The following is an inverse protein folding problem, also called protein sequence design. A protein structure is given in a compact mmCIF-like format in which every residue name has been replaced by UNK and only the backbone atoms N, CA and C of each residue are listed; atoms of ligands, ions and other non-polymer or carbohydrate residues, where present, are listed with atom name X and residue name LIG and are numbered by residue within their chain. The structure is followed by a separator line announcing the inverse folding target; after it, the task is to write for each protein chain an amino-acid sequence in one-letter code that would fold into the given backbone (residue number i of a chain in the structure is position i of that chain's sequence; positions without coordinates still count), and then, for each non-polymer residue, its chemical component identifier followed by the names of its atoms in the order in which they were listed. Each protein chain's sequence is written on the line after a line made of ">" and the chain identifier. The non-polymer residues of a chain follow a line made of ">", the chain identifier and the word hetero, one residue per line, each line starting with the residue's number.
data_IF_684484960585
#
_entry.id   IF_684484960585
#
_cell.length_a   1.000
_cell.length_b   1.000
_cell.length_c   1.000
_cell.angle_alpha   90.00
_cell.angle_beta   90.00
_cell.angle_gamma   90.00
#
_symmetry.space_group_name_H-M   'P 1'
#
loop_
_entity.id
_entity.type
_entity.pdbx_description
1 polymer ?
#
# COMPACT_ATOMS: atom_id res chain seq x y z
N UNK A 1 -14.82 -15.80 23.62
CA UNK A 1 -14.79 -15.46 22.50
C UNK A 1 -13.41 -14.88 22.00
N UNK A 2 -12.89 -14.66 20.99
CA UNK A 2 -11.61 -13.76 21.15
C UNK A 2 -11.71 -12.41 20.78
N UNK A 3 -11.32 -11.75 21.37
CA UNK A 3 -11.62 -10.08 21.43
C UNK A 3 -10.74 -9.35 20.41
N UNK A 4 -11.53 -9.00 18.97
CA UNK A 4 -11.09 -8.54 17.84
C UNK A 4 -10.76 -6.90 18.31
N UNK A 5 -10.12 -6.61 19.53
CA UNK A 5 -10.04 -5.26 19.52
C UNK A 5 -8.65 -4.77 19.01
N UNK A 6 -8.57 -3.62 18.63
CA UNK A 6 -7.01 -3.17 17.82
C UNK A 6 -5.93 -2.65 18.99
N UNK A 7 -4.82 -3.63 18.90
CA UNK A 7 -4.26 -2.75 19.93
C UNK A 7 -2.67 -1.99 19.18
N UNK A 8 -1.75 -1.02 19.69
CA UNK A 8 -1.16 -0.72 19.67
C UNK A 8 0.17 -1.55 18.65
N UNK A 9 0.75 -2.95 19.20
CA UNK A 9 1.39 -3.72 18.82
C UNK A 9 0.84 -4.23 17.33
N UNK A 10 -0.28 -3.96 16.86
CA UNK A 10 -1.04 -4.46 15.56
C UNK A 10 -1.00 -3.49 14.18
N UNK A 11 -0.47 -2.15 14.51
CA UNK A 11 0.19 -0.95 14.22
C UNK A 11 -0.91 -0.63 12.84
N UNK A 12 -2.22 -0.80 13.16
CA UNK A 12 -2.96 0.13 12.44
C UNK A 12 -2.80 1.74 12.50
N UNK A 13 -3.15 2.47 11.09
CA UNK A 13 -2.82 3.59 10.63
C UNK A 13 -3.90 3.81 9.40
N UNK A 14 -4.26 5.26 9.63
CA UNK A 14 -5.31 5.26 8.94
C UNK A 14 -4.74 7.04 8.59
N UNK A 15 -4.87 7.92 7.30
CA UNK A 15 -4.85 8.95 6.81
C UNK A 15 -5.45 10.09 7.15
N UNK A 16 -5.38 11.03 7.05
CA UNK A 16 -6.59 12.76 7.73
C UNK A 16 -7.18 12.02 6.48
N UNK A 17 -6.50 12.26 5.33
CA UNK A 17 -7.68 12.56 4.06
C UNK A 17 -8.76 11.18 4.46
N UNK A 18 -8.76 10.25 4.85
CA UNK A 18 -9.58 8.68 5.02
C UNK A 18 -10.60 9.09 6.08
N UNK A 19 -10.59 9.29 7.46
CA UNK A 19 -11.51 9.30 7.95
C UNK A 19 -12.23 10.81 8.14
N UNK A 20 -11.27 11.70 7.17
CA UNK A 20 -11.44 13.12 7.15
C UNK A 20 -12.11 13.39 5.62
N UNK A 21 -12.46 12.48 4.91
CA UNK A 21 -13.15 12.64 3.70
C UNK A 21 -14.44 13.51 3.83
N UNK A 22 -14.17 14.11 3.08
CA UNK A 22 -16.10 14.90 3.26
C UNK A 22 -16.90 14.49 2.67
N UNK A 23 -16.89 12.93 1.65
CA UNK A 23 -17.81 12.19 0.73
C UNK A 23 -18.11 13.10 -0.38
N UNK A 24 -17.34 14.17 -1.00
CA UNK A 24 -17.31 14.80 -2.25
C UNK A 24 -16.76 14.13 -3.41
N UNK A 25 -17.25 14.02 -4.43
CA UNK A 25 -17.43 13.27 -5.58
C UNK A 25 -17.33 13.68 -6.96
N UNK A 26 -16.84 13.47 -8.01
CA UNK A 26 -16.82 14.32 -9.05
C UNK A 26 -18.47 14.21 -9.27
N UNK A 27 -19.58 13.87 -9.03
CA UNK A 27 -20.94 14.44 -9.26
C UNK A 27 -21.73 14.82 -8.56
N UNK A 28 -21.17 14.95 -6.94
CA UNK A 28 -22.29 15.45 -5.84
C UNK A 28 -20.77 15.94 -5.00
N UNK A 29 -21.49 17.68 -4.52
CA UNK A 29 -21.16 18.42 -3.22
C UNK A 29 -20.64 17.69 -1.88
N UNK A 30 -20.03 17.93 -0.95
CA UNK A 30 -19.64 17.36 0.21
C UNK A 30 -21.11 16.60 0.94
N UNK A 31 -21.02 16.04 1.83
CA UNK A 31 -22.52 15.44 2.76
C UNK A 31 -21.85 15.56 4.16
N UNK A 32 -20.24 15.64 4.74
CA UNK A 32 -19.85 16.02 5.61
C UNK A 32 -19.21 17.12 5.84
N UNK A 33 -19.14 18.01 7.34
CA UNK A 33 -18.65 18.96 7.27
C UNK A 33 -16.64 18.43 7.29
N UNK A 34 -15.87 19.60 7.28
CA UNK A 34 -14.65 19.31 7.30
C UNK A 34 -14.34 19.29 9.03
N UNK A 35 -13.31 18.63 9.19
CA UNK A 35 -12.85 18.26 10.52
C UNK A 35 -11.37 18.64 10.90
N UNK A 36 -11.06 19.78 11.64
CA UNK A 36 -9.79 19.98 11.76
C UNK A 36 -8.72 18.81 12.03
N UNK A 37 -7.69 18.83 12.10
CA UNK A 37 -6.53 17.81 12.16
C UNK A 37 -6.30 16.93 13.40
N UNK A 38 -6.21 17.70 14.20
CA UNK A 38 -6.41 17.69 15.60
C UNK A 38 -7.99 16.73 16.07
N UNK A 39 -8.73 17.07 15.79
CA UNK A 39 -10.20 16.57 16.04
C UNK A 39 -10.05 15.27 15.50
N UNK A 40 -9.50 14.97 14.37
CA UNK A 40 -9.56 13.90 13.17
C UNK A 40 -8.60 12.88 14.40
N UNK A 41 -7.18 12.99 14.28
CA UNK A 41 -6.42 12.18 15.63
C UNK A 41 -7.23 11.76 17.31
N UNK A 42 -8.18 12.97 17.57
CA UNK A 42 -8.99 12.40 18.71
C UNK A 42 -10.32 11.09 18.28
N UNK A 43 -10.35 10.96 16.82
CA UNK A 43 -11.09 10.42 16.55
C UNK A 43 -10.80 9.08 16.55
N UNK A 44 -9.56 9.01 15.80
CA UNK A 44 -8.65 8.12 15.04
C UNK A 44 -8.28 7.38 16.90
N UNK A 45 -7.90 8.12 17.63
CA UNK A 45 -7.53 7.42 19.11
C UNK A 45 -8.65 6.57 19.87
N UNK A 46 -9.99 7.21 19.64
CA UNK A 46 -11.46 6.75 20.33
C UNK A 46 -12.06 4.87 19.62
N UNK A 47 -11.38 5.11 18.10
CA UNK A 47 -11.83 3.66 17.73
C UNK A 47 -9.98 2.68 17.85
N UNK A 48 -9.25 3.04 18.05
CA UNK A 48 -8.17 2.41 18.59
C UNK A 48 -6.95 2.26 17.74
N UNK A 49 -6.99 3.44 17.38
CA UNK A 49 -5.81 3.03 15.74
C UNK A 49 -4.48 3.58 16.82
N UNK A 50 -3.50 2.92 15.69
CA UNK A 50 -1.49 3.25 16.80
C UNK A 50 -1.15 4.47 15.91
N UNK A 51 -1.33 5.11 14.60
CA UNK A 51 -1.05 6.16 14.38
C UNK A 51 -1.89 7.20 12.67
N UNK A 52 -1.42 7.74 12.75
CA UNK A 52 -2.19 8.91 11.97
C UNK A 52 -1.24 9.54 10.83
N UNK A 53 -0.98 9.56 9.48
CA UNK A 53 -0.55 9.92 8.34
C UNK A 53 -1.39 10.80 8.02
N UNK A 54 -0.38 11.68 7.26
CA UNK A 54 -0.68 12.97 6.62
C UNK A 54 -0.03 13.04 4.96
N UNK A 55 -1.38 14.08 4.28
CA UNK A 55 -0.10 15.08 3.36
C UNK A 55 0.03 16.26 3.63
N UNK A 56 1.04 17.16 3.12
CA UNK A 56 0.87 18.18 4.10
C UNK A 56 -0.02 19.35 3.99
N UNK A 57 -0.80 19.07 2.86
CA UNK A 57 -1.95 20.15 2.57
C UNK A 57 -3.39 19.58 2.97
N UNK A 58 -3.47 18.16 3.53
CA UNK A 58 -3.91 17.89 4.82
C UNK A 58 -4.05 18.60 6.48
N UNK A 59 -2.80 18.58 6.79
CA UNK A 59 -2.47 19.21 7.82
C UNK A 59 -2.81 20.57 7.41
N UNK A 60 -1.67 21.01 6.71
CA UNK A 60 -1.69 22.15 6.65
C UNK A 60 -2.37 23.12 5.51
N UNK A 61 -2.98 23.68 5.59
CA UNK A 61 -3.75 24.40 3.92
C UNK A 61 -2.85 25.19 3.25
N UNK A 62 -2.60 25.44 1.86
CA UNK A 62 -1.43 25.55 1.16
C UNK A 62 -1.48 27.06 1.38
N UNK A 63 -2.59 27.85 1.45
CA UNK A 63 -2.49 29.19 1.47
C UNK A 63 -2.33 29.86 3.16
N UNK A 64 -1.93 28.95 4.39
CA UNK A 64 -2.30 29.25 5.52
C UNK A 64 -1.01 30.02 6.16
N UNK A 65 -1.54 31.28 5.95
CA UNK A 65 0.08 32.02 6.89
C UNK A 65 0.98 31.58 7.91
N UNK A 66 1.81 31.80 7.95
CA UNK A 66 2.99 31.52 9.29
C UNK A 66 1.89 31.53 10.65
N UNK A 67 1.59 32.20 11.29
CA UNK A 67 0.29 32.07 12.41
C UNK A 67 -0.14 31.13 12.19
N UNK A 68 -1.37 30.71 11.33
CA UNK A 68 -2.08 29.78 11.42
C UNK A 68 -1.47 28.49 11.52
N UNK A 69 -0.74 28.21 10.76
CA UNK A 69 0.29 27.22 10.44
C UNK A 69 1.03 26.35 12.13
N UNK A 70 1.40 27.39 12.39
CA UNK A 70 2.25 27.12 13.77
C UNK A 70 1.34 26.72 14.75
N UNK A 71 -0.51 27.70 14.63
CA UNK A 71 -1.36 27.24 15.60
C UNK A 71 -1.64 25.88 15.39
N UNK A 72 -1.87 25.46 14.18
CA UNK A 72 -2.61 24.15 13.59
C UNK A 72 -1.15 23.09 14.35
N UNK A 73 -0.29 23.60 13.79
CA UNK A 73 1.13 22.44 14.14
C UNK A 73 1.03 22.15 16.05
N UNK A 74 0.87 23.57 16.42
CA UNK A 74 0.85 23.44 18.08
C UNK A 74 -0.56 22.66 18.39
N UNK A 75 -1.80 22.81 17.84
CA UNK A 75 -2.96 22.00 18.36
C UNK A 75 -2.38 20.33 17.90
N UNK A 76 -2.06 20.13 16.53
CA UNK A 76 -2.10 19.00 16.08
C UNK A 76 -0.83 18.18 17.32
N UNK A 77 0.47 18.70 17.58
CA UNK A 77 1.14 18.14 18.42
C UNK A 77 0.78 17.37 20.18
N UNK A 78 -0.64 18.81 20.27
CA UNK A 78 -0.93 18.54 21.51
C UNK A 78 -2.00 17.50 21.78
N UNK A 79 -2.63 17.32 20.44
CA UNK A 79 -3.27 16.06 20.58
C UNK A 79 -2.93 14.61 19.80
N UNK A 80 -1.45 14.52 19.24
CA UNK A 80 -0.40 13.20 19.50
C UNK A 80 -0.49 13.22 20.63
N UNK A 81 -0.22 14.02 21.68
CA UNK A 81 0.43 13.84 22.94
C UNK A 81 -0.58 13.85 23.71
N UNK A 82 -1.58 13.67 23.99
CA UNK A 82 -2.48 13.89 24.74
C UNK A 82 -3.39 11.97 24.21
N UNK A 83 -3.45 11.46 23.06
CA UNK A 83 -4.03 10.27 22.37
C UNK A 83 -2.54 9.33 22.85
N UNK A 84 -1.73 9.76 22.59
CA UNK A 84 -0.30 8.83 22.22
C UNK A 84 -0.26 8.04 20.85
N UNK A 85 -0.80 8.91 19.36
CA UNK A 85 -0.90 8.45 18.59
C UNK A 85 0.72 8.76 18.12
N UNK A 86 0.93 7.86 16.82
CA UNK A 86 2.26 8.57 16.47
C UNK A 86 1.99 8.64 14.69
N UNK A 87 2.95 9.40 14.11
CA UNK A 87 3.23 9.97 12.61
C UNK A 87 3.98 8.59 11.99
N UNK A 88 3.41 7.75 11.58
CA UNK A 88 4.39 6.97 10.64
C UNK A 88 5.03 6.92 9.57
N UNK A 89 4.19 7.51 8.74
CA UNK A 89 3.95 8.11 7.25
C UNK A 89 3.40 9.02 7.20
N UNK A 90 4.42 9.87 6.48
CA UNK A 90 3.64 11.22 5.36
C UNK A 90 3.94 12.00 4.16
N UNK A 91 3.51 12.40 3.48
CA UNK A 91 3.00 12.05 2.39
C UNK A 91 3.11 13.54 1.73
N UNK A 92 3.39 14.43 0.33
CA UNK A 92 2.90 15.02 -0.37
C UNK A 92 2.02 15.31 -1.42
N UNK A 93 0.91 16.30 -1.43
CA UNK A 93 -0.48 16.43 -2.51
C UNK A 93 0.28 17.10 -3.51
N UNK A 94 0.28 16.41 -4.07
CA UNK A 94 1.13 16.73 -5.40
C UNK A 94 0.17 16.77 -6.61
N UNK A 95 -1.17 16.45 -6.38
CA UNK A 95 -2.11 16.53 -7.25
C UNK A 95 -3.51 17.48 -7.21
N UNK A 96 -3.71 17.77 -5.92
CA UNK A 96 -4.62 19.31 -6.18
C UNK A 96 -4.76 20.71 -5.98
N UNK A 97 -3.33 20.80 -6.59
CA UNK A 97 -3.32 22.32 -6.96
C UNK A 97 -3.54 22.03 -8.45
N UNK A 98 -3.87 23.23 -8.95
CA UNK A 98 -3.99 23.19 -10.99
C UNK A 98 -2.68 23.11 -11.23
N UNK A 99 -1.81 23.90 -10.76
CA UNK A 99 -0.45 23.78 -10.99
C UNK A 99 0.43 21.95 -11.69
N UNK A 100 -0.18 21.36 -10.92
CA UNK A 100 0.02 19.60 -10.99
C UNK A 100 -1.14 18.90 -12.00
N UNK A 101 -1.73 20.19 -12.94
CA UNK A 101 -2.45 19.12 -13.85
C UNK A 101 -1.69 18.12 -14.81
N UNK A 102 -0.75 18.24 -15.14
CA UNK A 102 0.21 17.52 -16.29
C UNK A 102 1.39 17.13 -15.79
N UNK A 103 0.81 16.68 -14.41
CA UNK A 103 2.18 15.74 -13.52
C UNK A 103 2.90 17.27 -12.80
N UNK A 104 3.75 16.66 -11.69
CA UNK A 104 4.05 17.28 -10.98
C UNK A 104 6.19 17.69 -11.44
N UNK A 105 6.06 15.92 -10.99
CA UNK A 105 7.71 15.88 -11.59
C UNK A 105 7.78 15.66 -12.62
N UNK A 106 6.93 14.82 -13.49
CA UNK A 106 6.97 15.09 -15.07
C UNK A 106 6.58 16.02 -15.71
N UNK A 107 5.96 17.18 -15.18
CA UNK A 107 5.17 18.03 -16.07
C UNK A 107 6.18 18.45 -16.83
N UNK A 108 5.61 19.11 -17.42
CA UNK A 108 6.05 19.34 -19.64
C UNK A 108 6.54 21.45 -18.69
N UNK A 109 6.04 21.68 -18.01
CA UNK A 109 6.60 22.78 -17.80
C UNK A 109 8.16 22.28 -16.45
N UNK A 110 9.57 23.04 -16.80
CA UNK A 110 10.31 23.12 -16.08
C UNK A 110 10.11 23.60 -14.69
N UNK A 111 9.37 25.01 -14.21
CA UNK A 111 8.78 25.94 -13.57
C UNK A 111 7.77 24.76 -12.45
N UNK A 112 7.32 23.62 -12.75
CA UNK A 112 6.20 23.05 -12.56
C UNK A 112 6.82 22.03 -11.34
N UNK A 113 8.12 21.46 -11.55
CA UNK A 113 8.94 20.36 -12.07
C UNK A 113 10.25 21.13 -10.42
N UNK A 114 10.43 21.92 -10.83
CA UNK A 114 10.98 22.79 -9.64
C UNK A 114 9.54 23.48 -8.56
N UNK A 115 9.37 23.56 -8.57
CA UNK A 115 7.76 23.47 -7.35
C UNK A 115 7.50 22.26 -6.67
N UNK A 116 7.36 21.51 -7.50
CA UNK A 116 7.41 20.26 -7.22
C UNK A 116 8.20 19.39 -6.06
N UNK A 117 9.29 19.61 -6.35
CA UNK A 117 10.81 19.73 -5.72
C UNK A 117 11.15 20.49 -4.26
N UNK A 118 10.25 21.65 -4.43
CA UNK A 118 10.71 22.62 -3.26
C UNK A 118 9.10 22.51 -2.48
N UNK A 119 8.19 21.88 -2.79
CA UNK A 119 7.03 21.32 -2.43
C UNK A 119 7.52 20.23 -1.09
N UNK A 120 7.99 19.27 -2.01
CA UNK A 120 8.19 18.09 -1.30
C UNK A 120 9.26 18.42 -0.50
N UNK A 121 10.31 18.98 -0.39
CA UNK A 121 11.40 19.23 0.66
C UNK A 121 10.70 19.31 1.93
N UNK A 122 9.92 20.58 1.55
CA UNK A 122 9.09 21.24 2.89
C UNK A 122 8.28 20.39 3.57
N UNK A 123 7.92 19.37 2.73
CA UNK A 123 6.88 18.51 3.45
C UNK A 123 7.72 17.11 4.18
N UNK A 124 8.62 16.55 3.67
CA UNK A 124 9.55 16.00 3.96
C UNK A 124 10.23 16.85 5.63
N UNK A 125 10.55 17.96 5.83
CA UNK A 125 11.21 18.63 6.42
C UNK A 125 9.77 18.52 7.93
N UNK A 126 8.52 18.96 7.69
CA UNK A 126 7.15 18.29 8.14
C UNK A 126 6.86 16.96 8.65
N UNK A 127 7.37 16.19 7.96
CA UNK A 127 6.99 14.82 8.36
C UNK A 127 8.07 14.35 9.53
N UNK A 128 9.55 14.38 9.08
CA UNK A 128 10.47 14.25 9.92
C UNK A 128 10.63 15.17 11.33
N UNK A 129 9.65 16.34 11.61
CA UNK A 129 9.58 16.87 12.55
C UNK A 129 8.72 16.21 13.49
N UNK A 130 7.61 15.50 13.16
CA UNK A 130 6.83 14.96 13.50
C UNK A 130 6.62 13.28 13.61
N UNK A 131 8.13 12.79 13.38
CA UNK A 131 8.19 11.21 13.68
C UNK A 131 8.02 10.36 12.92
N UNK A 132 7.33 10.64 11.25
CA UNK A 132 7.34 9.98 10.17
C UNK A 132 8.91 9.03 9.78
N UNK A 133 9.08 8.13 9.82
CA UNK A 133 10.14 7.08 9.52
C UNK A 133 9.84 6.63 7.68
N UNK A 134 8.48 6.76 7.28
CA UNK A 134 8.44 6.68 5.67
C UNK A 134 7.59 7.77 5.59
N UNK A 135 8.26 7.80 4.10
CA UNK A 135 7.67 9.14 3.27
C UNK A 135 7.19 8.50 1.69
N UNK A 136 6.12 8.60 1.51
CA UNK A 136 5.22 8.00 0.64
C UNK A 136 5.12 8.80 -0.78
N UNK A 137 5.57 8.28 -2.01
CA UNK A 137 5.10 9.27 -3.11
C UNK A 137 3.97 8.60 -3.82
N UNK A 138 3.08 8.94 -3.91
CA UNK A 138 2.01 8.91 -4.81
C UNK A 138 2.14 9.86 -5.85
N UNK A 139 2.30 9.44 -7.32
CA UNK A 139 2.79 10.25 -8.49
C UNK A 139 1.47 10.52 -9.12
N UNK A 140 -0.05 10.14 -8.85
CA UNK A 140 -1.30 10.49 -9.26
C UNK A 140 -1.65 11.34 -10.55
N UNK A 141 -1.09 12.25 -10.95
CA UNK A 141 -0.58 13.11 -11.77
C UNK A 141 0.66 12.91 -12.99
N UNK A 142 1.01 12.02 -12.69
CA UNK A 142 2.50 11.49 -13.25
C UNK A 142 2.15 10.59 -14.48
N UNK A 143 1.36 11.26 -15.88
CA UNK A 143 0.89 10.64 -16.76
C UNK A 143 0.52 10.88 -17.81
N UNK A 144 -0.61 10.29 -18.73
CA UNK A 144 -1.57 11.10 -19.78
C UNK A 144 -2.39 10.84 -20.77
N UNK A 145 -2.87 11.99 -21.16
CA UNK A 145 -4.39 10.47 -21.70
C UNK A 145 -4.32 11.05 -23.09
N UNK A 146 -2.46 11.56 -23.38
CA UNK A 146 -2.73 11.23 -25.30
C UNK A 146 -0.84 10.72 -25.17
N UNK A 147 -0.60 10.18 -25.82
CA UNK A 147 0.94 9.09 -26.15
C UNK A 147 1.40 11.15 -26.87
N UNK A 148 0.78 11.43 -27.45
CA UNK A 148 1.23 12.78 -28.29
C UNK A 148 1.99 13.42 -27.30
N UNK A 149 1.24 13.70 -26.17
CA UNK A 149 1.37 15.06 -25.40
C UNK A 149 2.79 15.08 -24.43
N UNK A 150 3.63 14.04 -24.23
CA UNK A 150 4.91 13.49 -23.29
C UNK A 150 5.57 12.09 -23.80
N UNK A 151 6.86 12.79 -23.96
CA UNK A 151 7.37 11.48 -23.97
C UNK A 151 7.49 10.59 -22.89
N UNK A 152 7.15 9.34 -22.70
CA UNK A 152 7.34 8.58 -21.79
C UNK A 152 8.98 8.50 -21.49
N UNK A 153 10.26 8.33 -21.90
CA UNK A 153 11.28 8.10 -21.75
C UNK A 153 11.82 9.18 -20.71
N UNK A 154 11.40 10.77 -21.45
CA UNK A 154 11.94 11.72 -20.76
C UNK A 154 11.23 12.23 -19.44
N UNK A 155 9.73 11.27 -19.28
CA UNK A 155 9.31 11.50 -18.40
C UNK A 155 9.72 10.89 -17.24
N UNK A 156 10.07 9.31 -16.87
CA UNK A 156 10.88 8.44 -16.55
C UNK A 156 12.29 9.04 -16.13
N UNK A 157 12.75 9.27 -16.96
CA UNK A 157 13.94 10.59 -16.55
C UNK A 157 13.87 11.42 -15.73
N UNK A 158 13.27 12.52 -15.58
CA UNK A 158 13.02 13.60 -15.31
C UNK A 158 11.86 12.65 -13.26
N UNK A 159 11.17 11.73 -13.21
CA UNK A 159 11.18 11.09 -12.13
C UNK A 159 12.23 10.48 -11.64
N UNK A 160 13.11 10.13 -12.18
CA UNK A 160 14.48 9.39 -11.75
C UNK A 160 15.13 10.41 -10.74
N UNK A 161 15.16 11.81 -11.86
CA UNK A 161 16.04 12.66 -11.27
C UNK A 161 15.57 13.31 -9.60
N UNK A 162 14.25 13.43 -9.93
CA UNK A 162 13.35 14.36 -8.68
C UNK A 162 13.64 13.16 -7.89
N UNK A 163 13.44 12.13 -7.59
CA UNK A 163 13.62 11.00 -6.77
C UNK A 163 14.97 11.41 -6.07
N UNK A 164 16.08 10.66 -6.98
CA UNK A 164 17.51 10.99 -6.32
C UNK A 164 17.99 12.14 -6.16
N UNK A 165 17.69 13.44 -6.31
CA UNK A 165 17.40 14.99 -5.57
C UNK A 165 16.54 14.86 -3.90
N UNK A 166 15.82 14.10 -4.13
CA UNK A 166 14.99 13.91 -2.92
C UNK A 166 15.87 12.75 -2.10
N UNK A 167 16.23 11.89 -2.29
CA UNK A 167 17.24 11.33 -1.83
C UNK A 167 18.60 11.72 -1.00
N UNK A 168 19.04 12.59 -2.03
CA UNK A 168 20.16 13.21 -1.49
C UNK A 168 19.88 14.48 -0.72
N UNK A 169 18.54 15.09 -0.70
CA UNK A 169 18.52 15.96 0.50
C UNK A 169 17.92 15.09 1.81
N UNK A 170 17.59 14.04 1.75
CA UNK A 170 16.96 13.43 3.19
C UNK A 170 18.75 13.05 3.68
N UNK A 171 19.39 12.75 2.71
CA UNK A 171 20.98 12.05 3.35
C UNK A 171 21.67 13.49 3.80
N UNK A 172 21.32 14.13 3.21
CA UNK A 172 22.11 16.02 3.58
C UNK A 172 21.82 16.19 4.67
N UNK A 173 20.23 16.69 5.29
CA UNK A 173 19.31 16.76 6.33
C UNK A 173 19.78 15.60 7.63
N UNK A 174 19.90 14.55 7.43
CA UNK A 174 20.57 13.80 8.14
C UNK A 174 19.36 12.65 8.76
N UNK A 175 18.03 12.99 8.17
CA UNK A 175 16.88 11.92 8.33
C UNK A 175 17.33 10.39 7.98
N UNK A 176 16.78 9.94 8.70
CA UNK A 176 16.22 8.20 9.10
C UNK A 176 14.88 8.15 8.41
N UNK A 177 14.85 8.28 7.01
CA UNK A 177 13.66 8.15 6.24
C UNK A 177 13.74 7.23 5.38
N UNK A 178 12.81 6.40 4.70
CA UNK A 178 12.81 5.36 3.72
C UNK A 178 11.66 6.04 2.53
N UNK A 179 12.08 6.00 1.54
CA UNK A 179 10.81 6.31 0.49
C UNK A 179 10.44 4.95 0.08
N UNK A 180 8.69 5.16 -0.31
CA UNK A 180 7.79 3.66 -0.28
C UNK A 180 7.04 5.06 -1.52
N UNK A 181 7.28 3.66 -2.87
CA UNK A 181 7.02 4.53 -4.01
C UNK A 181 5.21 3.93 -4.10
N UNK A 182 4.00 4.75 -4.78
CA UNK A 182 3.12 4.07 -4.61
C UNK A 182 2.57 4.29 -6.29
N UNK A 183 1.96 2.85 -6.69
CA UNK A 183 1.35 2.47 -8.30
C UNK A 183 0.13 2.59 -8.20
N UNK A 184 -0.37 3.13 -9.29
CA UNK A 184 -1.76 3.03 -9.51
C UNK A 184 -1.87 3.33 -11.03
N UNK A 185 -2.72 2.31 -11.35
CA UNK A 185 -2.82 2.28 -13.39
C UNK A 185 -3.27 3.56 -13.49
N UNK A 186 -4.49 4.02 -13.66
CA UNK A 186 -4.97 5.26 -13.70
C UNK A 186 -5.80 5.88 -13.08
N UNK A 187 -6.64 6.92 -13.40
CA UNK A 187 -7.26 8.28 -12.15
C UNK A 187 -6.46 8.74 -11.23
N UNK A 188 -6.14 10.04 -11.39
CA UNK A 188 -6.98 10.94 -12.30
C UNK A 188 -6.38 11.04 -14.16
N UNK A 189 -5.33 10.39 -14.41
CA UNK A 189 -5.03 10.11 -15.40
C UNK A 189 -5.53 8.87 -16.16
N UNK A 190 -5.10 9.33 -17.47
CA UNK A 190 -5.99 8.44 -18.24
C UNK A 190 -5.06 6.83 -18.21
N UNK A 191 -3.69 6.94 -18.04
CA UNK A 191 -2.64 6.36 -17.84
C UNK A 191 -1.68 6.75 -16.85
N UNK A 192 -1.31 6.52 -15.40
CA UNK A 192 -0.43 6.78 -14.81
C UNK A 192 1.01 6.15 -15.00
N UNK A 193 2.34 6.32 -15.32
CA UNK A 193 3.58 6.10 -16.14
C UNK A 193 4.22 4.52 -15.58
N UNK A 194 3.66 4.30 -13.91
CA UNK A 194 4.36 3.37 -13.45
C UNK A 194 3.17 2.80 -12.45
N UNK A 195 2.20 2.01 -13.56
CA UNK A 195 0.51 1.57 -13.47
C UNK A 195 0.76 -0.14 -12.03
N UNK A 196 1.92 -0.30 -11.91
CA UNK A 196 1.81 -1.68 -11.20
C UNK A 196 2.84 -1.46 -10.35
N UNK A 197 2.77 -2.38 -9.16
CA UNK A 197 4.23 -2.82 -8.43
C UNK A 197 5.44 -2.91 -8.64
N UNK A 198 4.92 -3.49 -10.00
CA UNK A 198 6.55 -4.31 -10.47
C UNK A 198 6.49 -3.36 -11.39
N UNK A 199 6.03 -2.38 -11.86
CA UNK A 199 6.76 -1.34 -12.81
C UNK A 199 7.27 -0.64 -12.14
N UNK A 200 6.89 -0.30 -10.45
CA UNK A 200 7.73 0.39 -9.63
C UNK A 200 9.14 -0.17 -9.00
N UNK A 201 9.14 -1.58 -8.84
CA UNK A 201 10.00 -2.25 -8.63
C UNK A 201 11.52 -2.41 -9.15
N UNK A 202 10.86 -2.35 -10.84
CA UNK A 202 11.99 -2.59 -12.04
C UNK A 202 12.50 -0.41 -12.20
N UNK A 203 11.56 0.32 -11.93
CA UNK A 203 12.43 1.66 -11.66
C UNK A 203 12.92 2.00 -10.60
N UNK A 204 13.06 1.51 -9.16
CA UNK A 204 13.90 1.64 -8.17
C UNK A 204 15.19 0.77 -8.60
N UNK A 205 15.21 0.10 -8.99
CA UNK A 205 16.56 -0.71 -9.35
C UNK A 205 17.28 0.03 -10.13
N UNK A 206 16.99 1.26 -10.94
CA UNK A 206 17.70 2.09 -11.66
C UNK A 206 18.26 3.77 -10.90
N UNK A 207 17.52 3.90 -9.62
CA UNK A 207 17.59 5.03 -9.13
C UNK A 207 19.33 4.95 -8.37
N UNK A 208 19.83 5.96 -7.93
CA UNK A 208 21.28 6.18 -7.48
C UNK A 208 21.18 5.39 -5.98
N UNK A 209 20.22 5.25 -5.00
CA UNK A 209 20.00 5.25 -3.85
C UNK A 209 18.78 4.09 -3.58
N UNK A 210 18.97 2.70 -4.68
CA UNK A 210 17.87 2.07 -4.49
C UNK A 210 17.45 1.55 -3.23
N UNK A 211 18.67 1.36 -2.29
CA UNK A 211 18.34 0.65 -1.13
C UNK A 211 17.54 1.82 -0.04
N UNK A 212 17.43 2.75 -0.50
CA UNK A 212 16.59 3.84 0.27
C UNK A 212 14.74 4.12 -0.02
N UNK A 213 14.89 3.47 -1.23
CA UNK A 213 13.55 3.36 -1.72
C UNK A 213 12.56 1.67 -2.12
N UNK A 214 11.51 1.64 -1.31
CA UNK A 214 10.66 0.91 -1.91
C UNK A 214 9.68 0.94 -2.50
N UNK A 215 8.15 0.59 -1.72
CA UNK A 215 7.09 0.34 -2.46
C UNK A 215 6.17 0.60 -1.46
N UNK A 216 4.70 1.23 -1.91
CA UNK A 216 3.42 1.05 -0.99
C UNK A 216 2.74 0.65 -1.96
N UNK A 217 2.24 -0.78 -2.23
CA UNK A 217 1.10 -1.23 -3.11
C UNK A 217 0.19 -1.10 -1.95
N UNK A 218 -1.07 -0.93 -3.00
CA UNK A 218 -2.62 -0.15 -2.58
C UNK A 218 -3.25 -1.69 -3.31
N UNK A 219 -4.53 -1.99 -2.43
CA UNK A 219 -5.42 -3.03 -2.60
C UNK A 219 -5.92 -2.83 -4.01
N UNK A 220 -6.92 -1.41 -3.67
CA UNK A 220 -7.45 -1.42 -5.00
C UNK A 220 -6.80 -0.50 -6.04
N UNK A 221 -5.54 -0.39 -6.14
CA UNK A 221 -4.96 -0.38 -7.27
C UNK A 221 -4.79 -1.32 -8.39
N UNK A 222 -3.95 -2.09 -7.57
CA UNK A 222 -3.61 -3.75 -8.05
C UNK A 222 -5.12 -4.30 -8.94
N UNK A 223 -5.95 -3.92 -8.35
CA UNK A 223 -7.27 -4.85 -8.66
C UNK A 223 -8.21 -3.95 -9.56
N UNK A 224 -7.54 -2.56 -9.48
CA UNK A 224 -8.10 -1.54 -10.84
C UNK A 224 -7.69 -2.59 -12.21
N UNK A 225 -6.81 -2.43 -11.99
CA UNK A 225 -6.28 -3.07 -13.33
C UNK A 225 -6.49 -5.10 -13.40
N UNK A 226 -7.34 -5.43 -12.37
CA UNK A 226 -7.56 -6.76 -12.20
C UNK A 226 -6.34 -7.85 -12.05
N UNK A 227 -5.77 -7.40 -10.97
CA UNK A 227 -3.97 -8.18 -10.90
C UNK A 227 -4.34 -8.77 -9.65
N UNK A 228 -3.64 -9.91 -9.08
CA UNK A 228 -3.44 -10.61 -7.94
C UNK A 228 -2.48 -9.86 -7.26
N UNK A 229 -3.46 -8.77 -5.58
CA UNK A 229 -2.73 -8.21 -5.14
C UNK A 229 -1.81 -8.74 -4.19
N UNK A 230 -2.04 -9.89 -3.58
CA UNK A 230 -1.05 -11.08 -2.97
C UNK A 230 0.03 -11.06 -3.62
N UNK A 231 0.00 -11.62 -5.07
CA UNK A 231 1.06 -11.41 -5.54
C UNK A 231 2.27 -10.35 -5.74
N UNK A 232 1.71 -9.58 -5.80
CA UNK A 232 2.41 -7.90 -6.35
C UNK A 232 3.31 -8.15 -4.88
N UNK A 233 2.70 -7.92 -3.53
CA UNK A 233 3.03 -7.87 -2.14
C UNK A 233 3.81 -8.45 -2.09
N UNK A 234 4.00 -10.24 -2.48
CA UNK A 234 4.87 -11.30 -2.42
C UNK A 234 6.12 -10.81 -3.27
N UNK A 235 6.25 -10.39 -4.35
CA UNK A 235 7.41 -10.55 -5.56
C UNK A 235 7.96 -8.67 -4.57
N UNK A 236 7.13 -7.76 -3.85
CA UNK A 236 7.94 -6.37 -3.14
C UNK A 236 8.69 -7.00 -1.60
N UNK A 237 7.80 -8.12 -0.91
CA UNK A 237 8.77 -8.91 0.00
C UNK A 237 9.86 -9.77 -0.53
N UNK A 238 10.03 -10.58 -1.67
CA UNK A 238 11.10 -10.99 -2.20
C UNK A 238 12.11 -10.18 -2.54
N UNK A 239 12.19 -9.30 -3.04
CA UNK A 239 12.88 -8.03 -3.44
C UNK A 239 13.37 -7.61 -1.90
N UNK A 240 12.49 -7.39 -0.99
CA UNK A 240 13.25 -6.50 0.29
C UNK A 240 12.48 -4.69 0.38
N UNK A 241 11.68 -4.72 -0.49
CA UNK A 241 11.62 -4.03 -0.80
C UNK A 241 9.78 -3.38 -0.72
N UNK A 242 8.54 -4.18 0.35
CA UNK A 242 7.63 -3.74 0.93
C UNK A 242 8.27 -2.69 1.96
N UNK A 243 8.05 -1.72 1.73
CA UNK A 243 8.62 -0.38 2.92
C UNK A 243 7.24 -0.02 3.42
N UNK A 244 6.07 0.09 2.92
CA UNK A 244 4.64 0.44 3.38
C UNK A 244 3.44 -0.52 2.91
N UNK A 245 1.97 -0.47 3.34
CA UNK A 245 1.06 -0.99 2.51
C UNK A 245 -0.02 -0.56 3.06
N UNK A 246 -1.00 -0.38 1.68
CA UNK A 246 -2.82 0.41 1.80
C UNK A 246 -3.28 -0.92 1.83
N UNK A 247 -4.47 -0.61 2.68
CA UNK A 247 -5.56 -1.97 2.87
C UNK A 247 -6.66 -1.18 2.64
N UNK A 248 -7.02 -1.52 1.77
CA UNK A 248 -8.81 -1.24 1.50
C UNK A 248 -9.18 -2.29 0.58
N UNK A 249 -10.51 -1.84 -0.21
CA UNK A 249 -11.01 -3.17 -1.23
C UNK A 249 -11.64 -2.69 -2.26
N UNK A 250 -11.84 -3.22 -3.40
CA UNK A 250 -12.21 -3.03 -4.69
C UNK A 250 -12.53 -3.79 -6.10
N UNK A 251 -13.80 -3.62 -6.60
CA UNK A 251 -14.12 -4.71 -7.39
C UNK A 251 -12.98 -4.24 -8.80
N UNK A 252 -13.27 -5.22 -9.52
CA UNK A 252 -12.29 -4.52 -10.50
C UNK A 252 -12.86 -4.05 -11.46
N UNK A 253 -12.29 -3.14 -12.68
CA UNK A 253 -12.39 -1.93 -13.86
C UNK A 253 -12.96 -1.41 -13.83
N UNK A 254 -12.74 -0.53 -13.13
CA UNK A 254 -13.82 0.23 -12.54
C UNK A 254 -13.21 1.61 -11.68
N UNK A 255 -13.45 2.59 -11.49
CA UNK A 255 -12.93 3.79 -10.66
C UNK A 255 -12.54 3.62 -8.96
N UNK A 256 -11.59 4.12 -8.50
CA UNK A 256 -11.39 3.83 -7.44
C UNK A 256 -12.63 4.18 -6.41
N UNK A 257 -12.80 2.77 -5.65
CA UNK A 257 -13.64 2.95 -4.87
C UNK A 257 -13.37 3.35 -3.32
N UNK A 258 -12.04 2.50 -2.84
CA UNK A 258 -11.59 3.10 -1.53
C UNK A 258 -12.41 2.39 -0.55
N UNK A 259 -12.76 1.35 -0.85
CA UNK A 259 -13.48 0.46 -0.21
C UNK A 259 -12.76 0.07 1.47
N UNK A 260 -13.67 -0.06 2.28
CA UNK A 260 -13.31 -0.74 3.82
C UNK A 260 -12.49 -2.12 3.05
N UNK A 261 -11.79 -2.48 3.94
CA UNK A 261 -11.09 -3.30 3.72
C UNK A 261 -11.94 -4.95 4.30
N UNK A 262 -11.95 -5.73 3.33
CA UNK A 262 -12.35 -7.31 3.27
C UNK A 262 -13.66 -7.00 3.17
N UNK A 263 -14.40 -5.35 2.16
CA UNK A 263 -15.92 -5.17 2.47
C UNK A 263 -16.13 -6.05 0.98
N UNK A 264 -15.98 -6.38 0.04
CA UNK A 264 -15.99 -7.08 -1.39
C UNK A 264 -15.27 -8.18 -1.37
N UNK A 265 -13.66 -8.29 -1.69
CA UNK A 265 -12.99 -9.66 -1.56
C UNK A 265 -12.42 -10.28 -0.88
N UNK A 266 -13.21 -10.75 -0.13
CA UNK A 266 -12.72 -11.12 1.03
C UNK A 266 -11.74 -12.51 0.74
N UNK A 267 -12.03 -13.05 -0.02
CA UNK A 267 -10.66 -14.22 0.19
C UNK A 267 -9.52 -13.89 -0.28
N UNK A 268 -9.78 -12.82 -1.14
CA UNK A 268 -8.05 -12.14 -1.66
C UNK A 268 -7.33 -11.63 -0.49
N UNK A 269 -8.74 -10.65 0.54
CA UNK A 269 -8.01 -10.18 1.55
C UNK A 269 -7.47 -11.09 2.47
N UNK A 270 -8.17 -12.41 2.58
CA UNK A 270 -7.68 -13.38 3.91
C UNK A 270 -6.32 -14.02 3.40
N UNK A 271 -5.80 -14.20 1.83
CA UNK A 271 -4.61 -14.57 1.62
C UNK A 271 -3.69 -13.49 1.72
N UNK A 272 -4.10 -12.39 1.42
CA UNK A 272 -3.04 -11.11 2.36
C UNK A 272 -2.74 -11.04 3.29
N UNK A 273 -3.64 -11.12 4.25
CA UNK A 273 -3.24 -10.93 5.78
C UNK A 273 -2.73 -12.26 6.37
N UNK A 274 -3.13 -13.07 5.78
CA UNK A 274 -2.02 -14.60 6.28
C UNK A 274 -0.84 -14.36 5.45
N UNK A 275 -0.30 -13.92 4.43
CA UNK A 275 0.68 -13.97 3.65
C UNK A 275 1.61 -12.78 4.70
N UNK A 276 0.94 -11.82 5.02
CA UNK A 276 1.94 -10.65 6.14
C UNK A 276 2.42 -11.35 7.11
N UNK A 277 0.91 -11.90 8.12
CA UNK A 277 1.36 -12.39 9.08
C UNK A 277 2.25 -14.02 9.12
N UNK A 278 2.30 -14.89 8.16
CA UNK A 278 3.46 -15.99 7.66
C UNK A 278 4.67 -15.11 7.76
N UNK A 279 4.92 -13.94 6.48
CA UNK A 279 6.19 -13.45 6.39
C UNK A 279 6.81 -12.31 7.85
N UNK A 280 5.84 -12.54 8.12
CA UNK A 280 6.53 -11.45 9.67
C UNK A 280 6.38 -9.91 9.37
N UNK A 281 5.48 -9.38 8.47
CA UNK A 281 5.86 -8.32 8.25
C UNK A 281 5.46 -7.36 9.01
N UNK A 282 6.01 -6.31 9.74
CA UNK A 282 6.05 -5.39 10.94
C UNK A 282 6.05 -3.55 10.52
N UNK A 283 5.86 -3.47 9.63
CA UNK A 283 5.48 -2.32 8.99
C UNK A 283 3.91 -1.84 9.47
N UNK A 284 3.29 -0.57 9.14
CA UNK A 284 2.15 -0.03 9.44
C UNK A 284 1.26 -0.82 8.08
N UNK A 285 -0.32 -1.15 9.05
CA UNK A 285 -1.06 -1.78 8.22
C UNK A 285 -2.11 -0.55 8.30
N UNK A 286 -1.64 0.23 6.83
CA UNK A 286 -2.70 1.36 7.22
C UNK A 286 -3.51 1.26 6.19
N UNK A 287 -5.11 1.64 6.14
CA UNK A 287 -6.45 1.72 5.84
C UNK A 287 -6.47 3.05 5.04
N UNK A 288 -5.89 3.26 3.79
CA UNK A 288 -6.28 4.15 2.44
C UNK A 288 -7.39 3.48 2.14
N UNK A 289 -8.47 4.12 2.77
CA UNK A 289 -10.21 4.28 2.34
C UNK A 289 -10.92 4.84 2.98
N UNK A 290 -12.30 4.89 2.52
CA UNK A 290 -12.86 6.49 3.11
C UNK A 290 -14.26 5.21 3.46
N UNK A 291 -15.12 6.00 4.12
CA UNK A 291 -16.48 5.29 4.15
C UNK A 291 -17.25 5.70 3.59
N UNK A 292 -18.55 5.10 2.67
CA UNK A 292 -19.34 5.43 2.45
C UNK A 292 -19.74 6.66 2.30
N UNK A 293 -20.01 7.41 0.96
CA UNK A 293 -20.88 9.03 1.23
C UNK A 293 -22.02 8.67 1.47
N UNK A 294 -22.82 7.55 2.01
CA UNK A 294 -24.12 7.71 2.53
C UNK A 294 -23.72 7.99 3.88
N UNK A 295 -22.72 7.99 4.68
CA UNK A 295 -22.58 7.39 6.07
C UNK A 295 -22.36 9.04 6.65
N UNK A 296 -22.58 9.30 7.86
CA UNK A 296 -22.50 10.15 8.88
C UNK A 296 -21.18 9.95 9.60
N UNK A 297 -20.98 10.82 10.70
CA UNK A 297 -19.53 10.77 11.41
C UNK A 297 -19.57 8.86 12.20
N UNK A 298 -20.85 8.75 12.88
CA UNK A 298 -20.48 7.43 13.50
C UNK A 298 -20.48 6.28 12.57
N UNK A 299 -21.39 6.19 11.22
CA UNK A 299 -20.86 5.13 9.88
C UNK A 299 -19.13 5.47 9.64
N UNK A 300 -18.52 6.67 9.45
CA UNK A 300 -17.09 7.09 9.91
C UNK A 300 -16.49 6.31 10.85
N UNK A 301 -16.49 6.21 12.15
CA UNK A 301 -16.36 5.33 12.99
C UNK A 301 -16.56 3.70 12.64
N UNK A 302 -17.72 3.33 12.57
CA UNK A 302 -17.51 2.27 11.87
C UNK A 302 -17.14 1.88 10.48
N UNK A 303 -16.79 2.44 9.95
CA UNK A 303 -15.74 2.10 8.91
C UNK A 303 -14.49 1.92 9.43
N UNK A 304 -13.62 3.04 10.70
CA UNK A 304 -12.72 2.45 10.67
C UNK A 304 -12.42 1.45 11.99
N UNK A 305 -13.53 1.22 12.38
CA UNK A 305 -13.50 -0.22 13.22
C UNK A 305 -13.53 -1.35 12.62
N UNK A 306 -14.24 -1.84 11.53
CA UNK A 306 -14.54 -2.48 10.52
C UNK A 306 -13.65 -2.61 9.71
N UNK A 307 -12.99 -1.89 9.52
CA UNK A 307 -11.19 -2.14 8.79
C UNK A 307 -10.01 -3.12 9.71
N UNK A 308 -9.98 -2.33 11.02
CA UNK A 308 -9.43 -2.97 11.72
C UNK A 308 -9.51 -4.69 12.34
N UNK A 309 -11.08 -4.76 12.71
CA UNK A 309 -11.70 -5.93 13.20
C UNK A 309 -11.68 -7.10 11.68
N UNK A 310 -11.48 -6.50 10.46
CA UNK A 310 -11.69 -8.06 9.59
C UNK A 310 -10.59 -7.94 9.39
N UNK A 311 -9.42 -7.03 9.52
CA UNK A 311 -7.70 -7.18 9.76
C UNK A 311 -7.52 -8.70 10.92
N UNK A 312 -8.22 -8.32 11.77
CA UNK A 312 -7.71 -9.21 13.26
C UNK A 312 -8.93 -10.80 13.19
N UNK A 313 -10.05 -10.45 12.04
CA UNK A 313 -10.66 -11.97 12.26
C UNK A 313 -10.18 -12.33 11.20
N UNK A 314 -9.71 -12.08 10.19
CA UNK A 314 -8.52 -12.77 8.72
C UNK A 314 -7.66 -13.20 9.43
N UNK A 315 -6.80 -12.51 10.70
CA UNK A 315 -5.42 -12.66 11.04
C UNK A 315 -5.73 -14.58 11.91
N UNK A 316 -6.75 -14.41 12.49
CA UNK A 316 -7.21 -15.58 13.18
C UNK A 316 -7.43 -16.79 12.18
N UNK A 317 -8.32 -16.16 11.01
CA UNK A 317 -8.48 -17.31 10.69
C UNK A 317 -7.47 -17.79 9.83
N UNK A 318 -6.50 -17.31 9.24
CA UNK A 318 -4.79 -17.88 9.15
C UNK A 318 -4.43 -18.35 10.04
N UNK A 319 -4.78 -18.07 11.04
CA UNK A 319 -3.99 -19.05 12.19
C UNK A 319 -4.56 -20.26 11.89
N UNK A 320 -5.91 -20.62 12.05
CA UNK A 320 -6.48 -21.35 11.93
C UNK A 320 -6.06 -22.53 10.67
N UNK A 321 -5.99 -21.79 9.49
CA UNK A 321 -6.01 -22.58 8.45
C UNK A 321 -4.32 -23.42 8.43
N UNK A 322 -3.33 -22.11 9.20
CA UNK A 322 -2.08 -22.99 9.44
C UNK A 322 -2.12 -24.11 10.48
N UNK A 323 -3.04 -24.16 11.51
CA UNK A 323 -3.11 -25.16 12.20
C UNK A 323 -4.44 -26.66 11.87
N UNK A 324 -4.81 -26.10 11.22
CA UNK A 324 -5.89 -26.97 10.47
C UNK A 324 -5.30 -28.79 9.96
N UNK A 325 -5.49 -29.60 10.49
CA UNK A 325 -4.46 -30.69 10.35
C UNK A 325 -4.75 -31.31 8.81
N UNK A 326 -6.08 -31.23 8.48
CA UNK A 326 -6.49 -31.96 6.98
C UNK A 326 -5.75 -30.84 5.86
N UNK A 327 -6.10 -29.65 5.83
CA UNK A 327 -5.37 -28.37 5.21
C UNK A 327 -3.90 -29.10 5.13
N UNK A 328 -2.94 -28.78 6.15
CA UNK A 328 -1.64 -28.91 6.33
C UNK A 328 -1.28 -30.35 5.75
N UNK A 329 -1.86 -31.65 5.74
CA UNK A 329 -1.50 -32.95 5.43
C UNK A 329 -1.82 -32.95 3.50
N UNK A 330 -2.63 -31.85 3.03
CA UNK A 330 -2.64 -32.02 1.72
C UNK A 330 -1.79 -31.47 1.06
N UNK A 331 -1.69 -29.85 1.88
CA UNK A 331 -0.49 -29.41 1.91
C UNK A 331 1.04 -30.08 1.35
N UNK A 332 1.23 -30.73 2.36
CA UNK A 332 2.44 -31.87 2.58
C UNK A 332 2.56 -32.45 1.14
N UNK A 333 1.21 -33.10 0.78
CA UNK A 333 1.10 -34.04 -0.59
C UNK A 333 1.20 -33.36 -1.19
N UNK A 334 0.74 -32.38 -1.74
CA UNK A 334 0.76 -31.31 -2.86
C UNK A 334 2.25 -30.66 -3.11
N UNK A 335 2.78 -30.63 -2.14
CA UNK A 335 4.36 -29.97 -2.22
C UNK A 335 5.67 -31.23 -2.10
N UNK A 336 4.97 -32.43 -1.85
CA UNK A 336 5.80 -33.94 -1.82
C UNK A 336 6.78 -33.81 -2.79
N UNK A 337 8.43 -33.59 -2.52
CA UNK A 337 9.37 -34.14 -3.25
C UNK A 337 9.87 -35.03 -3.14
N UNK A 338 10.44 -36.33 -3.76
CA UNK A 338 11.45 -37.45 -3.83
C UNK A 338 12.02 -37.45 -3.63
N UNK A 339 12.83 -36.07 -3.96
CA UNK A 339 14.34 -35.77 -3.89
C UNK A 339 15.26 -36.54 -5.37
N UNK A 340 14.43 -36.82 -6.45
CA UNK A 340 15.07 -37.43 -7.40
C UNK A 340 16.05 -36.86 -8.38
N UNK A 341 15.61 -35.15 -7.98
CA UNK A 341 15.73 -33.76 -8.93
C UNK A 341 16.87 -32.75 -7.85
N UNK A 342 17.15 -33.79 -6.63
CA UNK A 342 18.28 -32.79 -6.06
C UNK A 342 19.31 -32.07 -6.58
N UNK A 343 19.94 -32.89 -7.73
CA UNK A 343 20.76 -32.07 -8.11
C UNK A 343 21.01 -31.28 -8.46
N UNK A 344 19.81 -31.02 -9.12
CA UNK A 344 19.61 -29.67 -10.24
C UNK A 344 19.97 -27.96 -9.14
N UNK A 345 19.43 -28.58 -7.81
CA UNK A 345 20.08 -27.37 -6.57
C UNK A 345 21.07 -26.85 -6.50
N UNK A 346 21.54 -25.23 -6.54
CA UNK A 346 22.65 -24.80 -6.15
C UNK A 346 23.29 -24.77 -7.74
N UNK A 347 22.34 -24.42 -8.60
CA UNK A 347 22.28 -23.45 -10.13
C UNK A 347 22.80 -24.98 -11.13
N UNK A 348 23.75 -24.20 -12.15
CA UNK A 348 23.77 -24.45 -13.47
C UNK A 348 25.22 -25.27 -13.57
N UNK A 349 25.16 -25.97 -13.92
CA UNK A 349 26.39 -27.24 -14.56
C UNK A 349 26.08 -27.98 -15.66
N UNK A 350 27.17 -27.73 -16.64
CA UNK A 350 26.92 -28.99 -17.54
C UNK A 350 26.93 -30.02 -17.16
N UNK A 351 27.34 -30.39 -16.32
CA UNK A 351 26.81 -31.93 -15.89
C UNK A 351 25.94 -32.28 -15.33
N UNK A 352 25.33 -31.65 -14.92
CA UNK A 352 23.68 -31.54 -14.38
C UNK A 352 23.21 -30.99 -15.74
N UNK A 353 23.41 -30.44 -16.63
CA UNK A 353 22.79 -30.31 -17.40
C UNK A 353 22.99 -31.49 -18.77
N UNK A 354 23.77 -32.24 -18.60
CA UNK A 354 24.00 -33.08 -19.56
C UNK A 354 22.98 -34.33 -18.83
N UNK A 355 23.62 -34.70 -17.85
CA UNK A 355 22.30 -35.84 -16.99
C UNK A 355 20.94 -35.33 -16.54
N UNK A 356 20.73 -34.04 -16.74
CA UNK A 356 19.22 -34.07 -17.34
C UNK A 356 18.49 -34.07 -18.56
N UNK A 357 19.32 -33.83 -19.73
CA UNK A 357 19.55 -34.07 -20.88
C UNK A 357 19.41 -35.48 -21.06
N UNK A 358 19.54 -36.61 -20.65
CA UNK A 358 19.91 -37.61 -20.32
C UNK A 358 18.78 -38.37 -19.46
N UNK A 359 17.81 -37.63 -18.69
CA UNK A 359 17.11 -38.34 -18.17
C UNK A 359 15.72 -38.51 -19.05
N UNK A 360 14.93 -39.86 -19.41
CA UNK A 360 13.48 -40.11 -19.47
C UNK A 360 12.58 -40.08 -18.31
N UNK A 361 11.63 -39.22 -19.52
CA UNK A 361 10.26 -38.56 -18.02
C UNK A 361 8.80 -39.36 -19.08
N UNK A 362 8.27 -40.03 -17.87
CA UNK A 362 6.97 -40.30 -18.16
C UNK A 362 5.78 -39.37 -18.37
N UNK A 363 5.65 -38.82 -19.55
CA UNK A 363 5.01 -37.56 -19.75
C UNK A 363 3.62 -38.05 -19.48
N UNK A 364 3.25 -38.83 -19.55
CA UNK A 364 1.65 -39.49 -19.12
C UNK A 364 1.47 -39.58 -17.86
N UNK A 365 2.25 -40.22 -16.91
CA UNK A 365 2.32 -40.20 -15.81
C UNK A 365 2.43 -39.03 -14.68
N UNK A 366 3.66 -38.37 -15.24
CA UNK A 366 3.49 -36.46 -14.62
C UNK A 366 1.96 -35.81 -15.09
N UNK A 367 1.48 -35.91 -15.68
CA UNK A 367 0.12 -35.53 -16.35
C UNK A 367 -0.95 -35.91 -15.78
N UNK A 368 -0.60 -37.16 -15.10
CA UNK A 368 -1.65 -38.10 -14.94
C UNK A 368 -2.22 -37.69 -12.68
N UNK A 369 -1.17 -36.80 -12.37
CA UNK A 369 -1.26 -36.66 -10.78
C UNK A 369 -2.00 -35.16 -10.67
N UNK A 370 -3.22 -35.88 -9.78
CA UNK A 370 -4.42 -34.80 -9.36
C UNK A 370 -3.62 -33.99 -8.32
N UNK A 371 -3.73 -32.77 -8.26
CA UNK A 371 -3.27 -31.96 -7.02
C UNK A 371 -4.27 -31.27 -5.90
N UNK A 372 -5.40 -31.93 -6.07
CA UNK A 372 -6.61 -31.83 -4.86
C UNK A 372 -6.38 -30.37 -4.37
N UNK A 373 -6.26 -29.21 -5.49
CA UNK A 373 -6.87 -27.93 -5.44
C UNK A 373 -8.49 -27.41 -5.01
N UNK A 374 -9.43 -27.91 -5.62
CA UNK A 374 -10.71 -27.96 -5.70
C UNK A 374 -10.95 -28.13 -3.95
N UNK A 375 -10.52 -29.01 -3.67
CA UNK A 375 -10.62 -29.50 -2.23
C UNK A 375 -9.63 -28.13 -0.83
N UNK A 376 -8.55 -28.04 -1.67
CA UNK A 376 -7.36 -27.35 -0.37
C UNK A 376 -8.68 -25.95 -0.29
N UNK A 377 -9.01 -25.40 -1.67
CA UNK A 377 -9.71 -24.27 -1.96
C UNK A 377 -11.48 -24.22 -0.90
N UNK A 378 -12.08 -25.52 -1.14
CA UNK A 378 -12.94 -25.81 -0.39
C UNK A 378 -12.75 -25.69 1.17
N UNK A 379 -11.96 -26.12 1.56
CA UNK A 379 -11.30 -26.27 3.22
C UNK A 379 -11.09 -24.86 3.45
N UNK A 380 -10.34 -23.83 2.76
CA UNK A 380 -10.46 -22.43 2.79
C UNK A 380 -11.64 -21.65 3.05
N UNK A 381 -12.57 -22.03 1.87
CA UNK A 381 -13.67 -21.43 2.27
C UNK A 381 -14.43 -21.96 3.49
N UNK A 382 -14.21 -23.32 4.29
CA UNK A 382 -14.93 -24.04 5.40
C UNK A 382 -14.52 -22.74 6.31
N UNK A 383 -12.78 -22.45 6.22
CA UNK A 383 -12.43 -21.55 7.50
C UNK A 383 -13.09 -20.69 7.58
N UNK A 384 -12.88 -19.85 6.34
CA UNK A 384 -13.54 -18.63 6.24
C UNK A 384 -14.48 -18.46 6.55
N UNK A 385 -15.89 -19.18 6.23
CA UNK A 385 -17.15 -19.09 6.81
C UNK A 385 -17.44 -19.30 8.26
N UNK A 386 -16.33 -19.97 8.76
CA UNK A 386 -16.53 -20.48 10.17
C UNK A 386 -16.77 -21.61 11.11
N UNK A 387 -17.14 -22.26 9.94
CA UNK A 387 -17.58 -23.51 9.94
C UNK A 387 -16.42 -25.18 10.65
N UNK A 388 -15.61 -24.79 10.84
CA UNK A 388 -14.23 -25.26 10.89
C UNK A 388 -13.32 -24.78 11.64
#
# INVERSE_FOLDING_TARGET
>A
MANYEPRPEHKFTFGLWTVGNTGRDPFGLPVRNALAPHELVHVLAEVGAYGVNFHDNDLIPIDATPSERDQILKDFRAALNATGLKVPMATTNLFHDPAFKDGAFTSNDPSVRAYALQKTMHAIDLGASLGAGIYVFWGGREGTETDASKNPLEAGKRFREAINFLCNYVKDQGYDLKFALEAKPNEPRSDIYLPTTGAMLGFIATLDYPEMVGVNPEVAHEHMAGLNFMHAVAQAWDAGKLFHIDLNDQKFGRYDQDFRFGADMLKQAFFLVKFLEDVGYTGSRHFDAHAYRTEDMVGVKDFAVGCMRTYLILKEKAQRFNQDREIQALLAEINADNGHFNYLAGGYSRDKANRLKGESFDRPALGARGLGYERLDQLTVEVLLGVR
#
